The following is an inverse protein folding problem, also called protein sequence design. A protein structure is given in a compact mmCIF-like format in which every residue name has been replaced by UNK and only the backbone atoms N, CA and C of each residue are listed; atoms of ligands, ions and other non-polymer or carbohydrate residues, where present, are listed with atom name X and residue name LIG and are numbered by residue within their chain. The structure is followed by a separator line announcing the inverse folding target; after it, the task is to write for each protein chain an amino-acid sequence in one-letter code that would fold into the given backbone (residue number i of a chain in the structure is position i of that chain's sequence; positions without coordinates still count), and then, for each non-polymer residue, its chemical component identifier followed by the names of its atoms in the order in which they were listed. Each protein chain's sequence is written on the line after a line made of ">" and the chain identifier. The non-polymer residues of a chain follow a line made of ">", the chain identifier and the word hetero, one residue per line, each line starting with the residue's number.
data_IF_843919361461
#
_entry.id   IF_843919361461
#
_cell.length_a   1.000
_cell.length_b   1.000
_cell.length_c   1.000
_cell.angle_alpha   90.00
_cell.angle_beta   90.00
_cell.angle_gamma   90.00
#
_symmetry.space_group_name_H-M   'P 1'
#
loop_
_entity.id
_entity.type
_entity.pdbx_description
1 polymer ?
#
# COMPACT_ATOMS: atom_id res chain seq x y z
N UNK A 1 -20.08 72.39 6.32
CA UNK A 1 -21.23 71.69 6.23
C UNK A 1 -20.14 70.64 4.82
N UNK A 2 -20.11 69.70 5.35
CA UNK A 2 -19.45 68.33 5.07
C UNK A 2 -20.11 67.28 5.10
N UNK A 3 -20.96 65.68 4.14
CA UNK A 3 -21.56 65.42 4.86
C UNK A 3 -20.73 63.78 4.35
N UNK A 4 -20.30 63.12 5.44
CA UNK A 4 -19.68 61.51 4.96
C UNK A 4 -21.06 61.00 4.95
N UNK A 5 -20.33 60.20 3.67
CA UNK A 5 -21.50 59.40 2.65
C UNK A 5 -20.92 58.32 3.46
N UNK A 6 -22.01 57.30 4.07
CA UNK A 6 -21.69 55.73 4.08
C UNK A 6 -21.87 55.20 3.00
N UNK A 7 -21.17 54.44 2.09
CA UNK A 7 -21.11 53.70 0.89
C UNK A 7 -20.43 52.16 1.13
N UNK A 8 -20.98 51.09 1.50
CA UNK A 8 -20.85 49.60 1.08
C UNK A 8 -19.58 48.79 1.60
N UNK A 9 -19.53 48.70 2.40
CA UNK A 9 -18.76 47.59 2.91
C UNK A 9 -19.11 45.80 2.23
N UNK A 10 -19.15 46.11 1.26
CA UNK A 10 -19.45 44.61 -0.06
C UNK A 10 -18.23 44.16 -0.58
N UNK A 11 -17.11 43.42 -0.26
CA UNK A 11 -16.47 43.00 -0.88
C UNK A 11 -16.02 41.53 -0.57
N UNK A 12 -15.83 40.63 -1.56
CA UNK A 12 -15.50 39.60 -1.77
C UNK A 12 -16.48 38.28 -0.92
N UNK A 13 -17.68 38.21 -1.49
CA UNK A 13 -17.50 36.26 -1.48
C UNK A 13 -17.57 35.69 -3.15
N UNK A 14 -16.73 34.56 -3.26
CA UNK A 14 -16.66 33.93 -4.41
C UNK A 14 -15.45 34.08 -5.14
N UNK A 15 -14.55 33.61 -4.59
CA UNK A 15 -12.98 32.86 -5.37
C UNK A 15 -12.77 31.85 -4.42
N UNK A 16 -12.64 30.65 -4.37
CA UNK A 16 -12.30 29.73 -3.76
C UNK A 16 -12.41 28.45 -4.80
N UNK A 17 -12.24 28.13 -5.93
CA UNK A 17 -11.46 27.29 -6.81
C UNK A 17 -10.48 26.34 -6.01
N UNK A 18 -10.93 25.20 -5.41
CA UNK A 18 -9.97 24.25 -5.22
C UNK A 18 -9.38 23.50 -6.30
N UNK A 19 -8.84 23.67 -6.94
CA UNK A 19 -7.75 23.45 -8.01
C UNK A 19 -5.86 23.36 -7.72
N UNK A 20 -5.81 22.26 -6.85
CA UNK A 20 -4.84 21.38 -6.67
C UNK A 20 -4.83 20.02 -7.16
N UNK A 21 -4.60 20.36 -8.51
CA UNK A 21 -4.21 19.07 -9.20
C UNK A 21 -2.31 19.27 -9.01
N UNK A 22 -1.78 18.78 -8.07
CA UNK A 22 -0.59 18.83 -7.93
C UNK A 22 0.22 17.28 -8.96
N UNK A 23 0.21 18.29 -9.83
CA UNK A 23 1.63 17.77 -10.98
C UNK A 23 2.39 17.50 -10.10
N UNK A 24 2.72 16.05 -9.68
CA UNK A 24 4.06 16.02 -9.69
C UNK A 24 4.86 15.53 -10.69
N UNK A 25 5.40 16.49 -11.52
CA UNK A 25 6.69 16.29 -12.40
C UNK A 25 7.57 15.28 -11.59
N UNK A 26 8.13 14.61 -11.91
CA UNK A 26 9.55 13.67 -11.25
C UNK A 26 10.03 13.61 -12.92
N UNK A 27 10.96 15.07 -13.28
CA UNK A 27 11.82 14.71 -14.32
C UNK A 27 13.45 14.20 -13.26
N UNK A 28 14.01 13.10 -12.79
CA UNK A 28 14.97 12.91 -12.51
C UNK A 28 15.67 11.66 -13.15
N UNK A 29 16.55 12.05 -13.92
CA UNK A 29 17.32 11.18 -14.64
C UNK A 29 18.38 10.88 -13.73
N UNK A 30 18.93 9.91 -12.92
CA UNK A 30 20.11 9.75 -12.03
C UNK A 30 20.12 8.13 -11.45
N UNK A 31 21.04 7.22 -12.02
CA UNK A 31 21.15 5.71 -11.50
C UNK A 31 20.14 5.04 -12.25
N UNK A 32 20.60 3.68 -12.45
CA UNK A 32 20.02 2.95 -14.06
C UNK A 32 18.88 1.72 -12.61
N UNK A 33 17.95 2.49 -12.55
CA UNK A 33 16.68 1.72 -11.32
C UNK A 33 16.21 1.24 -13.02
N UNK A 34 16.47 -0.65 -12.99
CA UNK A 34 15.76 -1.21 -13.89
C UNK A 34 14.16 -1.24 -13.39
N UNK A 35 13.64 -0.14 -13.73
CA UNK A 35 11.69 0.00 -13.50
C UNK A 35 11.03 -0.94 -14.38
N UNK A 36 10.53 -1.80 -13.82
CA UNK A 36 9.41 -3.06 -14.38
C UNK A 36 8.59 -2.17 -14.37
N UNK A 37 7.45 -2.30 -16.12
CA UNK A 37 6.49 -1.74 -16.78
C UNK A 37 5.43 -1.82 -15.57
N UNK A 38 4.78 -0.42 -16.00
CA UNK A 38 3.69 -0.02 -14.32
C UNK A 38 2.31 -0.85 -14.51
N UNK A 39 2.17 -0.59 -13.30
CA UNK A 39 1.05 -1.36 -13.36
C UNK A 39 -0.16 -0.47 -12.97
N UNK A 40 -1.25 -0.88 -13.90
CA UNK A 40 -2.35 0.00 -13.75
C UNK A 40 -2.63 0.48 -11.99
N UNK A 41 -3.03 2.15 -12.00
CA UNK A 41 -3.54 2.68 -10.90
C UNK A 41 -4.92 1.95 -10.70
N UNK A 42 -5.33 2.01 -9.17
CA UNK A 42 -6.52 1.92 -8.37
C UNK A 42 -7.11 2.93 -8.00
N UNK A 43 -8.14 2.82 -7.85
CA UNK A 43 -9.26 4.03 -7.07
C UNK A 43 -10.20 2.73 -6.69
N UNK A 44 -10.80 3.36 -5.10
CA UNK A 44 -11.75 2.62 -4.65
C UNK A 44 -12.58 4.15 -3.59
N UNK A 45 -13.49 4.09 -3.11
CA UNK A 45 -14.47 4.65 -2.06
C UNK A 45 -15.28 3.82 -1.96
N UNK A 46 -15.15 3.79 -0.01
CA UNK A 46 -16.10 2.96 0.43
C UNK A 46 -16.92 3.78 1.44
N UNK A 47 -18.05 3.62 1.99
CA UNK A 47 -18.89 4.23 2.31
C UNK A 47 -19.67 4.17 3.44
N UNK A 48 -19.51 4.59 4.58
CA UNK A 48 -20.56 4.63 5.70
C UNK A 48 -22.23 4.19 5.46
N UNK A 49 -22.86 4.08 6.57
CA UNK A 49 -24.15 3.97 6.75
C UNK A 49 -24.67 6.00 6.71
N UNK A 50 -24.13 6.56 7.73
CA UNK A 50 -24.09 7.95 8.08
C UNK A 50 -23.59 9.01 7.31
N UNK A 51 -22.65 8.53 6.24
CA UNK A 51 -22.73 9.02 5.21
C UNK A 51 -20.56 9.21 5.03
N UNK A 52 -20.37 8.55 6.18
CA UNK A 52 -19.07 8.60 6.44
C UNK A 52 -17.86 8.07 5.07
N UNK A 53 -16.77 8.42 4.63
CA UNK A 53 -16.30 7.65 3.14
C UNK A 53 -14.86 7.71 3.77
N UNK A 54 -14.43 6.36 2.64
CA UNK A 54 -12.85 6.52 2.93
C UNK A 54 -12.76 6.19 1.70
N UNK A 55 -11.73 6.68 0.78
CA UNK A 55 -11.29 7.25 -0.81
C UNK A 55 -9.65 6.34 -0.52
N UNK A 56 -9.01 5.25 -1.27
CA UNK A 56 -8.33 4.80 -1.41
C UNK A 56 -7.54 4.67 -2.67
N UNK A 57 -6.48 5.27 -2.89
CA UNK A 57 -5.64 5.52 -4.28
C UNK A 57 -4.83 4.09 -4.11
N UNK A 58 -4.02 3.82 -4.97
CA UNK A 58 -2.49 3.10 -5.72
C UNK A 58 -1.90 3.53 -6.96
N UNK A 59 -1.04 4.09 -6.97
CA UNK A 59 -0.94 5.23 -8.02
C UNK A 59 1.09 4.78 -8.16
N UNK A 60 0.99 4.70 -9.43
CA UNK A 60 2.79 4.06 -9.75
C UNK A 60 3.47 3.06 -9.44
N UNK A 61 2.33 2.07 -9.43
CA UNK A 61 2.84 0.84 -8.94
C UNK A 61 3.61 0.12 -10.17
N UNK A 62 4.74 -0.27 -9.73
CA UNK A 62 5.43 -0.82 -10.76
C UNK A 62 6.24 -2.48 -9.90
N UNK A 63 6.59 -3.38 -10.90
CA UNK A 63 7.25 -4.48 -10.06
C UNK A 63 8.17 -4.54 -11.62
N UNK A 64 9.01 -5.72 -11.29
CA UNK A 64 9.78 -6.26 -12.09
C UNK A 64 10.22 -7.71 -11.08
N UNK A 65 10.87 -8.81 -11.69
CA UNK A 65 11.58 -9.55 -11.45
C UNK A 65 13.73 -9.66 -10.99
N UNK A 66 14.06 -9.53 -10.01
CA UNK A 66 15.17 -9.27 -10.24
C UNK A 66 16.05 -10.85 -9.79
N UNK A 67 17.04 -11.05 -10.04
CA UNK A 67 18.22 -12.40 -9.83
C UNK A 67 17.74 -12.32 -7.78
N UNK A 68 18.03 -13.42 -8.06
CA UNK A 68 18.10 -13.53 -6.02
C UNK A 68 19.44 -14.06 -5.32
N UNK A 69 19.79 -13.43 -4.52
CA UNK A 69 21.41 -14.01 -4.07
C UNK A 69 21.44 -15.03 -3.92
N UNK A 70 20.69 -16.06 -3.50
CA UNK A 70 20.89 -17.44 -3.47
C UNK A 70 21.09 -18.32 -4.68
N UNK A 71 20.88 -17.78 -5.78
CA UNK A 71 21.30 -18.74 -7.13
C UNK A 71 20.81 -19.91 -7.15
N UNK A 72 19.61 -19.99 -6.87
CA UNK A 72 19.32 -21.47 -6.89
C UNK A 72 17.75 -20.95 -7.81
N UNK A 73 17.99 -22.47 -8.91
CA UNK A 73 16.77 -22.20 -9.81
C UNK A 73 14.89 -22.65 -9.27
N UNK A 74 14.79 -22.63 -7.99
CA UNK A 74 13.95 -22.37 -7.37
C UNK A 74 13.58 -21.43 -6.67
N UNK A 75 14.41 -20.16 -6.37
CA UNK A 75 13.70 -19.10 -5.93
C UNK A 75 13.59 -18.30 -7.31
N UNK A 76 12.79 -16.89 -6.57
CA UNK A 76 12.38 -16.39 -7.31
C UNK A 76 12.57 -14.96 -6.56
N UNK A 77 12.48 -13.43 -7.40
CA UNK A 77 12.91 -12.49 -6.37
C UNK A 77 11.90 -11.11 -7.52
N UNK A 78 12.14 -10.63 -7.03
CA UNK A 78 10.93 -9.27 -7.44
C UNK A 78 11.25 -8.48 -6.13
N UNK A 79 11.07 -7.08 -7.09
CA UNK A 79 10.88 -5.64 -6.61
C UNK A 79 9.41 -4.93 -6.86
N UNK A 80 9.14 -4.52 -5.41
CA UNK A 80 7.78 -3.54 -5.81
C UNK A 80 8.06 -1.99 -5.58
N UNK A 81 7.51 -1.17 -6.40
CA UNK A 81 7.45 0.32 -6.29
C UNK A 81 5.78 0.70 -5.94
N UNK A 82 5.39 2.00 -5.03
CA UNK A 82 4.18 2.49 -5.47
C UNK A 82 3.71 3.69 -4.47
N UNK A 83 2.68 4.67 -4.56
CA UNK A 83 1.86 5.06 -3.68
C UNK A 83 0.83 4.58 -3.39
N UNK A 84 0.70 5.03 -2.32
CA UNK A 84 -0.90 4.44 -1.47
C UNK A 84 -1.51 5.38 -0.55
N UNK A 85 -2.91 5.88 -1.04
CA UNK A 85 -2.70 7.22 -0.19
C UNK A 85 -4.55 6.62 0.24
N UNK A 86 -5.35 7.38 1.59
CA UNK A 86 -6.12 6.94 2.24
C UNK A 86 -6.77 8.59 2.34
N UNK A 87 -7.71 8.90 2.16
CA UNK A 87 -8.55 9.81 2.13
C UNK A 87 -9.75 9.60 2.71
N UNK A 88 -10.17 9.89 4.19
CA UNK A 88 -11.23 10.03 4.64
C UNK A 88 -12.45 11.45 4.65
N UNK A 89 -13.48 11.11 4.92
CA UNK A 89 -14.34 12.46 5.75
C UNK A 89 -13.51 13.36 6.66
N UNK A 90 -14.22 14.13 7.37
CA UNK A 90 -14.21 14.64 8.01
C UNK A 90 -14.34 13.95 9.41
N UNK A 91 -13.49 13.62 10.75
CA UNK A 91 -13.61 13.13 11.82
C UNK A 91 -13.37 11.27 11.81
N UNK A 92 -12.95 11.42 10.35
CA UNK A 92 -12.61 9.63 10.54
C UNK A 92 -11.19 9.71 10.88
N UNK A 93 -10.91 8.89 11.44
CA UNK A 93 -9.21 7.79 11.95
C UNK A 93 -9.22 6.96 11.28
N UNK A 94 -8.13 6.11 11.29
CA UNK A 94 -8.10 4.73 10.97
C UNK A 94 -6.41 4.45 10.47
N UNK A 95 -6.64 3.04 9.80
CA UNK A 95 -5.33 3.03 9.02
C UNK A 95 -4.99 2.32 7.90
N UNK A 96 -4.16 2.98 6.93
CA UNK A 96 -3.99 2.33 5.95
C UNK A 96 -2.82 1.45 5.97
N UNK A 97 -2.99 -0.06 5.38
CA UNK A 97 -2.31 -0.99 5.42
C UNK A 97 -2.13 -1.31 3.86
N UNK A 98 -0.73 -1.22 3.74
CA UNK A 98 -0.03 -2.24 1.94
C UNK A 98 0.30 -3.58 2.72
N UNK A 99 -0.88 -4.30 1.73
CA UNK A 99 -0.22 -6.06 2.22
C UNK A 99 0.06 -6.44 0.62
N UNK A 100 0.44 -7.07 0.07
CA UNK A 100 1.00 -8.05 -0.84
C UNK A 100 0.44 -9.53 -1.13
N UNK A 101 -0.29 -9.88 -1.65
CA UNK A 101 -1.22 -11.65 -1.78
C UNK A 101 0.43 -12.10 -3.20
N UNK A 102 0.78 -12.75 -2.25
CA UNK A 102 1.88 -13.59 -3.31
C UNK A 102 1.75 -15.33 -2.96
N UNK A 103 1.50 -15.86 -4.66
CA UNK A 103 1.08 -17.62 -4.74
C UNK A 103 2.33 -17.94 -5.44
N UNK A 104 2.72 -19.07 -5.07
CA UNK A 104 3.05 -20.25 -5.73
C UNK A 104 2.83 -21.32 -6.40
N UNK A 105 3.25 -21.76 -7.46
CA UNK A 105 2.35 -22.82 -7.92
C UNK A 105 3.13 -24.17 -7.27
N UNK A 106 3.98 -24.19 -7.28
CA UNK A 106 5.04 -25.69 -6.56
C UNK A 106 5.66 -25.21 -5.69
N UNK A 107 5.78 -25.27 -4.49
CA UNK A 107 6.97 -25.95 -3.57
C UNK A 107 7.75 -26.63 -3.94
N UNK A 108 9.36 -25.89 -4.36
CA UNK A 108 10.43 -27.55 -4.36
C UNK A 108 11.30 -27.87 -3.08
N UNK A 109 10.12 -28.32 -1.61
CA UNK A 109 10.94 -29.10 -1.11
C UNK A 109 10.91 -30.24 -1.03
N UNK A 110 10.85 -30.95 -2.52
CA UNK A 110 11.55 -32.34 -2.60
C UNK A 110 12.78 -32.41 -3.28
N UNK A 111 13.45 -31.16 -3.69
CA UNK A 111 15.48 -31.99 -3.63
C UNK A 111 15.89 -31.64 -2.23
N UNK A 112 15.70 -33.36 -1.39
CA UNK A 112 16.91 -33.16 0.03
C UNK A 112 18.26 -33.09 -0.72
N UNK A 113 19.00 -31.68 -0.32
CA UNK A 113 20.34 -32.24 0.01
C UNK A 113 20.31 -31.59 1.65
N UNK A 114 20.88 -32.99 2.28
CA UNK A 114 21.51 -33.27 3.43
C UNK A 114 22.41 -32.04 3.65
N UNK A 115 22.41 -31.36 4.67
CA UNK A 115 22.97 -30.47 5.70
C UNK A 115 22.71 -29.62 6.69
N UNK A 116 21.99 -30.06 7.82
CA UNK A 116 22.14 -29.78 8.90
C UNK A 116 21.67 -27.75 9.03
N UNK A 117 20.86 -27.25 10.20
CA UNK A 117 21.36 -26.46 10.86
C UNK A 117 20.03 -25.24 10.84
N UNK A 118 18.95 -24.92 11.90
CA UNK A 118 18.25 -24.46 12.26
C UNK A 118 18.02 -22.74 11.73
N UNK A 119 16.96 -22.17 11.50
CA UNK A 119 16.91 -20.94 11.50
C UNK A 119 15.50 -20.35 11.86
N UNK A 120 14.79 -20.16 12.67
CA UNK A 120 13.85 -19.52 13.02
C UNK A 120 13.53 -17.92 12.64
N UNK A 121 12.37 -17.64 11.59
CA UNK A 121 12.07 -16.85 11.44
C UNK A 121 11.26 -15.88 11.96
N UNK A 122 11.65 -14.72 13.27
CA UNK A 122 11.03 -13.97 13.78
C UNK A 122 11.46 -12.52 12.84
N UNK A 123 10.10 -11.99 12.41
CA UNK A 123 10.35 -11.30 11.55
C UNK A 123 10.08 -10.05 12.24
N UNK A 124 11.38 -9.38 12.98
CA UNK A 124 11.04 -7.87 13.19
C UNK A 124 12.14 -6.97 12.45
N UNK A 125 11.00 -6.16 11.90
CA UNK A 125 11.07 -5.09 10.49
C UNK A 125 12.95 -4.73 10.49
N UNK A 126 13.61 -4.65 9.82
CA UNK A 126 14.65 -3.77 9.31
C UNK A 126 14.54 -3.95 7.78
N UNK A 127 14.54 -2.70 7.30
CA UNK A 127 14.91 -2.50 6.04
C UNK A 127 16.20 -3.60 5.45
N UNK A 128 15.63 -4.75 4.95
CA UNK A 128 16.34 -5.87 4.73
C UNK A 128 15.23 -6.56 4.15
N UNK A 129 15.81 -7.82 2.81
CA UNK A 129 15.10 -8.85 1.84
C UNK A 129 13.43 -9.44 3.09
N UNK A 130 12.33 -9.51 2.60
CA UNK A 130 11.88 -10.41 3.09
C UNK A 130 11.69 -11.70 2.68
N UNK A 131 11.88 -12.77 3.39
CA UNK A 131 12.28 -14.21 3.24
C UNK A 131 10.88 -14.84 3.06
N UNK A 132 10.03 -15.17 2.42
CA UNK A 132 8.80 -15.56 2.17
C UNK A 132 8.66 -17.73 2.15
N UNK A 133 8.43 -18.06 3.35
CA UNK A 133 8.55 -19.92 2.87
C UNK A 133 6.94 -20.00 2.80
N UNK A 134 6.67 -20.60 1.68
CA UNK A 134 5.38 -20.94 0.75
C UNK A 134 4.65 -22.42 0.55
N UNK A 135 4.07 -23.47 0.71
CA UNK A 135 3.93 -24.76 0.35
C UNK A 135 3.06 -24.77 -1.23
N UNK A 136 3.33 -25.68 -1.90
CA UNK A 136 2.56 -25.57 -3.33
C UNK A 136 1.27 -25.31 -3.31
N UNK A 137 0.40 -24.67 -4.10
CA UNK A 137 -0.49 -23.97 -4.53
C UNK A 137 -0.82 -22.65 -3.29
N UNK A 138 -0.50 -22.71 -2.21
CA UNK A 138 -0.26 -21.73 -1.16
C UNK A 138 -0.45 -20.38 -1.30
N UNK A 139 -0.99 -19.92 -0.70
CA UNK A 139 -0.88 -18.15 -0.98
C UNK A 139 -0.62 -17.28 0.16
N UNK A 140 0.28 -16.57 0.64
CA UNK A 140 0.48 -15.70 1.68
C UNK A 140 0.40 -14.59 1.11
N UNK A 141 -0.62 -13.71 2.25
CA UNK A 141 -0.63 -12.42 2.96
C UNK A 141 0.45 -11.88 3.59
N UNK A 142 1.07 -10.85 2.34
CA UNK A 142 2.30 -10.26 3.38
C UNK A 142 2.16 -8.99 3.82
N UNK A 143 2.12 -8.32 4.56
CA UNK A 143 2.17 -7.26 6.02
C UNK A 143 3.31 -6.44 5.12
N UNK A 144 3.12 -5.56 4.20
CA UNK A 144 4.79 -4.70 4.30
C UNK A 144 4.80 -3.50 5.36
N UNK A 145 3.89 -3.07 5.27
CA UNK A 145 3.88 -1.66 6.34
C UNK A 145 2.48 -1.07 6.26
N UNK A 146 2.06 -0.18 7.12
CA UNK A 146 0.77 0.16 7.68
C UNK A 146 1.23 1.51 8.51
N UNK A 147 0.04 2.21 8.14
CA UNK A 147 -0.18 3.69 8.62
C UNK A 147 -1.22 4.30 9.26
N UNK A 148 -1.24 4.65 10.43
CA UNK A 148 -2.42 5.28 11.08
C UNK A 148 -2.69 6.49 10.47
N UNK A 149 -4.02 7.40 10.34
CA UNK A 149 -4.30 8.47 10.21
C UNK A 149 -5.21 8.89 11.16
N UNK A 150 -5.36 10.20 11.64
CA UNK A 150 -5.81 10.82 12.63
C UNK A 150 -6.99 10.93 12.01
N UNK A 151 -8.05 11.87 12.59
CA UNK A 151 -9.45 12.49 12.12
C UNK A 151 -8.80 13.47 11.36
N UNK A 152 -7.68 14.48 10.90
CA UNK A 152 -7.77 15.32 9.56
C UNK A 152 -8.16 13.89 8.43
N UNK A 153 -8.05 12.40 8.64
CA UNK A 153 -8.49 11.89 7.59
C UNK A 153 -7.11 11.74 6.02
N UNK A 154 -5.98 11.48 6.08
CA UNK A 154 -5.32 11.66 5.17
C UNK A 154 -4.33 10.55 5.68
N UNK A 155 -3.79 9.43 4.66
CA UNK A 155 -2.20 8.69 5.05
C UNK A 155 -1.96 8.81 3.54
N UNK A 156 -1.03 8.37 3.48
CA UNK A 156 0.36 8.03 2.80
C UNK A 156 1.60 7.29 3.14
N UNK A 157 1.65 5.91 2.20
CA UNK A 157 2.80 5.05 2.00
C UNK A 157 3.38 5.16 0.72
N UNK A 158 4.63 5.42 0.33
CA UNK A 158 5.82 5.13 -1.04
C UNK A 158 6.32 3.91 -0.29
N UNK A 159 6.35 2.95 -1.42
CA UNK A 159 7.10 2.23 -1.65
C UNK A 159 8.20 2.55 -2.49
N UNK A 160 9.15 2.60 -2.27
CA UNK A 160 10.37 2.69 -3.67
C UNK A 160 11.45 1.00 -3.33
N UNK A 161 11.56 0.48 -4.24
CA UNK A 161 12.09 -0.67 -4.57
C UNK A 161 12.44 -1.64 -3.44
N UNK A 162 11.28 -1.83 -2.66
CA UNK A 162 11.27 -2.86 -1.84
C UNK A 162 11.43 -4.17 -2.35
N UNK A 163 12.15 -5.19 -1.97
CA UNK A 163 13.04 -6.24 -2.42
C UNK A 163 12.03 -7.46 -1.42
N UNK A 164 11.41 -8.82 -2.51
CA UNK A 164 11.15 -10.18 -2.07
C UNK A 164 11.90 -11.08 -2.60
N UNK A 165 12.04 -11.91 -1.64
CA UNK A 165 12.51 -13.32 -2.22
C UNK A 165 11.98 -14.79 -1.72
N UNK A 166 11.73 -15.10 -2.68
CA UNK A 166 11.03 -16.46 -2.35
C UNK A 166 11.97 -17.74 -3.07
N UNK A 167 11.88 -18.84 -1.68
CA UNK A 167 12.88 -20.10 -1.47
C UNK A 167 11.80 -20.89 -1.99
N UNK A 168 12.46 -21.43 -3.02
CA UNK A 168 11.78 -23.05 -3.14
C UNK A 168 10.37 -22.91 -4.23
N UNK A 169 10.24 -21.38 -4.22
CA UNK A 169 9.25 -21.30 -5.31
C UNK A 169 9.49 -22.04 -6.90
N UNK A 170 9.00 -23.24 -7.53
CA UNK A 170 9.22 -23.59 -8.59
C UNK A 170 8.22 -23.26 -9.54
N UNK A 171 8.07 -23.31 -10.98
CA UNK A 171 7.01 -23.15 -11.75
C UNK A 171 6.89 -21.36 -11.59
N UNK A 172 5.22 -21.52 -12.67
CA UNK A 172 4.83 -20.30 -12.10
C UNK A 172 4.51 -19.67 -10.93
N UNK A 173 5.17 -18.11 -10.69
CA UNK A 173 4.52 -17.57 -9.59
C UNK A 173 3.97 -15.70 -9.66
N UNK A 174 3.34 -15.65 -8.73
CA UNK A 174 2.62 -14.57 -9.35
C UNK A 174 2.45 -13.54 -7.79
N UNK A 175 2.27 -12.19 -7.57
CA UNK A 175 2.00 -11.18 -6.77
C UNK A 175 0.62 -10.48 -7.39
N UNK A 176 -0.16 -10.17 -6.22
CA UNK A 176 -0.76 -8.54 -6.83
C UNK A 176 -0.73 -8.17 -5.14
N UNK A 177 -1.13 -6.41 -5.33
CA UNK A 177 -1.30 -5.51 -4.14
C UNK A 177 -2.96 -5.80 -3.45
N UNK A 178 -2.96 -5.65 -2.14
CA UNK A 178 -4.17 -5.74 -1.07
C UNK A 178 -3.86 -4.22 -0.47
N UNK A 179 -4.08 -3.42 -0.84
CA UNK A 179 -4.34 -1.72 -0.50
C UNK A 179 -5.43 -2.38 0.81
N UNK A 180 -5.06 -2.41 2.57
CA UNK A 180 -6.45 -2.29 3.05
C UNK A 180 -6.67 -1.04 4.00
N UNK A 181 -7.77 -0.61 3.76
CA UNK A 181 -8.48 0.56 4.77
C UNK A 181 -8.70 0.57 5.67
N UNK A 182 -9.10 1.02 6.50
CA UNK A 182 -10.27 0.72 8.25
C UNK A 182 -10.10 1.77 8.59
N UNK A 183 -11.37 2.34 8.84
CA UNK A 183 -11.26 3.66 10.03
C UNK A 183 -13.06 3.62 10.31
N UNK A 184 -13.01 4.49 11.18
CA UNK A 184 -14.15 4.75 11.98
C UNK A 184 -14.10 6.37 12.21
N UNK A 185 -15.38 6.81 12.65
CA UNK A 185 -15.41 8.34 13.43
C UNK A 185 -14.76 7.67 15.23
N UNK A 186 -14.27 9.33 15.47
CA UNK A 186 -12.93 8.66 16.71
C UNK A 186 -12.68 7.09 16.82
N UNK A 187 -11.90 6.76 15.82
CA UNK A 187 -11.29 5.63 15.40
C UNK A 187 -10.29 5.33 16.75
N UNK A 188 -9.81 4.47 17.45
CA UNK A 188 -8.83 3.80 18.23
C UNK A 188 -8.77 2.43 18.50
N UNK A 189 -7.83 2.05 18.95
CA UNK A 189 -7.06 0.49 19.44
C UNK A 189 -6.59 0.35 20.51
N UNK A 190 -6.52 1.44 21.31
CA UNK A 190 -5.89 1.50 22.53
C UNK A 190 -6.35 0.81 23.49
N UNK A 191 -7.74 0.30 23.80
CA UNK A 191 -8.24 -1.05 24.86
C UNK A 191 -7.77 -2.30 24.06
N UNK A 192 -7.13 -2.60 23.01
CA UNK A 192 -6.94 -3.45 22.92
C UNK A 192 -8.05 -4.70 21.51
N UNK A 193 -9.55 -3.37 21.64
CA UNK A 193 -10.58 -3.10 20.80
C UNK A 193 -10.55 -2.67 19.91
N UNK A 194 -11.29 -2.56 18.65
CA UNK A 194 -12.03 -1.15 18.04
C UNK A 194 -12.66 -0.77 18.49
N UNK A 195 -12.18 0.50 18.69
CA UNK A 195 -13.30 1.82 18.96
C UNK A 195 -13.65 2.71 18.12
N UNK A 196 -14.96 3.06 18.06
CA UNK A 196 -15.27 4.21 16.87
C UNK A 196 -16.71 4.22 17.31
N UNK A 197 -17.27 5.56 16.74
CA UNK A 197 -18.53 5.95 17.00
C UNK A 197 -19.33 5.35 15.10
N UNK A 198 -20.52 5.04 15.29
CA UNK A 198 -20.94 5.02 13.81
C UNK A 198 -20.67 3.69 13.08
N UNK A 199 -20.36 3.89 11.61
CA UNK A 199 -19.88 2.61 10.67
C UNK A 199 -18.48 2.61 10.60
N UNK A 200 -17.79 1.15 10.91
CA UNK A 200 -16.69 1.35 10.85
C UNK A 200 -16.45 0.41 9.36
N UNK A 201 -15.80 1.66 8.51
CA UNK A 201 -15.22 1.39 6.84
C UNK A 201 -14.23 0.61 7.30
N UNK A 202 -14.35 -0.91 6.11
CA UNK A 202 -13.23 -1.50 5.60
C UNK A 202 -13.15 -1.87 4.45
N UNK A 203 -11.98 -1.59 3.84
CA UNK A 203 -11.73 -1.31 2.53
C UNK A 203 -10.61 -1.76 1.84
N UNK A 204 -10.62 -3.09 0.78
CA UNK A 204 -9.46 -3.18 0.29
C UNK A 204 -9.58 -3.07 -1.23
N UNK A 205 -8.50 -2.77 -1.67
CA UNK A 205 -8.52 -2.10 -2.87
C UNK A 205 -7.17 -2.94 -3.36
N UNK A 206 -7.90 -3.37 -4.78
CA UNK A 206 -6.73 -4.87 -5.48
C UNK A 206 -6.09 -4.25 -6.66
N UNK A 207 -4.38 -4.74 -6.92
CA UNK A 207 -4.23 -4.54 -7.74
C UNK A 207 -3.95 -6.02 -8.92
N UNK A 208 -4.06 -5.34 -10.07
CA UNK A 208 -3.76 -6.44 -11.17
C UNK A 208 -2.84 -6.96 -10.81
N UNK A 209 -3.13 -8.33 -10.58
CA UNK A 209 -1.76 -9.85 -10.41
C UNK A 209 -0.38 -9.64 -11.24
N UNK A 210 0.72 -10.11 -11.39
CA UNK A 210 1.99 -10.14 -12.32
C UNK A 210 2.07 -11.32 -12.12
N UNK A 211 3.65 -11.31 -12.93
CA UNK A 211 4.40 -12.66 -12.82
C UNK A 211 5.56 -11.91 -11.93
N UNK A 212 5.83 -13.01 -11.42
CA UNK A 212 7.14 -12.94 -10.45
C UNK A 212 8.30 -14.03 -10.72
N UNK A 213 7.98 -14.56 -12.24
CA UNK A 213 8.72 -15.95 -12.59
C UNK A 213 8.17 -17.25 -12.62
#
# INVERSE_FOLDING_TARGET
>A
MSKFSKLGLRRAAGAVAIASAAVVGLAGMGVGEAAGAPLPNGYKNATGIDGESIQTWRTGEASYPIPTVANNPASRGFVISGTYTAKASAGVGGNLAVKYIVGCQVDVSGITLDLSGAISLSATTLSGELGLPLAPGQVAVVDITDKDFSDSGVAAIQLSQLSFNLNKCGGYASARSAVKTIGAKGYSTDDGSLSGEGTLIQSTLYGKPFTIG
#
